data_IF_283661341408
#
_entry.id   IF_283661341408
#
_cell.length_a   1.000
_cell.length_b   1.000
_cell.length_c   1.000
_cell.angle_alpha   90.00
_cell.angle_beta   90.00
_cell.angle_gamma   90.00
#
_symmetry.space_group_name_H-M   'P 1'
#
loop_
_entity.id
_entity.type
_entity.pdbx_description
1 polymer ?
#
# COMPACT_ATOMS: atom_id res chain seq x y z
N UNK A 1 23.26 19.52 17.56
CA UNK A 1 22.36 20.95 17.60
C UNK A 1 22.25 20.91 18.72
N UNK A 2 22.00 21.90 19.84
CA UNK A 2 21.65 22.14 21.15
C UNK A 2 20.95 23.18 20.89
N UNK A 3 19.53 23.30 21.85
CA UNK A 3 18.75 23.79 22.32
C UNK A 3 18.71 24.67 23.48
N UNK A 4 18.76 25.77 23.64
CA UNK A 4 19.07 26.82 24.44
C UNK A 4 17.48 26.70 25.71
N UNK A 5 16.94 26.43 26.46
CA UNK A 5 16.07 26.86 27.09
C UNK A 5 16.05 28.34 27.65
N UNK A 6 14.97 29.33 28.01
CA UNK A 6 14.69 30.16 28.76
C UNK A 6 15.37 29.99 30.03
N UNK A 7 14.96 29.05 30.56
CA UNK A 7 15.88 28.84 31.98
C UNK A 7 17.27 28.60 32.07
N UNK A 8 18.08 28.95 31.40
CA UNK A 8 19.54 28.62 30.99
C UNK A 8 19.82 26.88 30.70
N UNK A 9 19.03 26.15 30.54
CA UNK A 9 19.10 24.39 30.77
C UNK A 9 19.61 24.56 28.89
N UNK A 10 20.29 23.82 28.70
CA UNK A 10 20.90 23.43 27.33
C UNK A 10 20.79 21.73 27.08
N UNK A 11 20.32 21.51 25.88
CA UNK A 11 19.69 20.16 25.47
C UNK A 11 20.79 20.03 24.41
N UNK A 12 21.53 18.63 24.26
CA UNK A 12 22.34 18.59 22.73
C UNK A 12 21.06 17.19 22.35
N UNK A 13 21.14 17.28 20.83
CA UNK A 13 19.71 16.94 20.02
C UNK A 13 20.40 15.32 20.46
N UNK A 14 19.61 14.32 20.45
CA UNK A 14 20.69 13.21 20.22
C UNK A 14 19.05 12.26 19.58
N UNK A 15 19.24 10.74 18.92
CA UNK A 15 18.92 10.03 17.74
C UNK A 15 18.53 9.07 18.60
N UNK A 16 18.40 8.97 19.71
CA UNK A 16 18.79 7.42 20.68
C UNK A 16 17.40 7.49 21.27
N UNK A 17 16.44 6.48 21.23
CA UNK A 17 15.37 6.18 21.82
C UNK A 17 15.19 6.16 23.19
N UNK A 18 16.31 5.33 23.77
CA UNK A 18 16.24 5.41 25.50
C UNK A 18 16.53 7.12 26.25
N UNK A 19 17.69 7.63 25.07
CA UNK A 19 17.54 9.08 25.91
C UNK A 19 16.73 10.27 25.32
N UNK A 20 15.60 9.74 24.78
CA UNK A 20 14.59 10.68 24.15
C UNK A 20 13.38 9.73 25.44
N UNK A 21 13.23 8.69 25.79
CA UNK A 21 12.39 8.79 26.80
C UNK A 21 12.75 9.18 28.13
N UNK A 22 14.15 9.25 28.51
CA UNK A 22 14.64 9.86 29.93
C UNK A 22 13.93 10.99 29.90
N UNK A 23 14.08 12.12 28.21
CA UNK A 23 13.84 13.44 28.51
C UNK A 23 12.34 13.57 28.76
N UNK A 24 11.58 12.53 28.08
CA UNK A 24 10.04 12.51 28.14
C UNK A 24 9.39 12.25 29.73
N UNK A 25 10.77 11.71 30.32
CA UNK A 25 10.46 11.71 31.81
C UNK A 25 10.68 12.81 32.85
N UNK A 26 11.74 13.38 32.11
CA UNK A 26 12.51 14.70 33.41
C UNK A 26 12.72 15.92 32.83
N UNK A 27 11.81 16.09 31.90
CA UNK A 27 11.50 17.58 31.35
C UNK A 27 10.12 17.99 31.59
N UNK A 28 9.34 18.69 31.52
CA UNK A 28 7.41 19.29 31.78
C UNK A 28 7.25 18.85 30.39
N UNK A 29 6.36 18.19 29.92
CA UNK A 29 6.24 17.69 28.49
C UNK A 29 5.63 18.30 27.32
N UNK A 30 5.55 19.90 27.78
CA UNK A 30 5.38 20.55 26.94
C UNK A 30 6.32 21.00 25.70
N UNK A 31 7.41 20.45 25.54
CA UNK A 31 8.44 20.85 24.44
C UNK A 31 8.51 19.50 23.90
N UNK A 32 7.78 18.12 23.93
CA UNK A 32 8.04 17.13 23.58
C UNK A 32 7.25 17.11 22.21
N UNK A 33 6.17 17.65 22.11
CA UNK A 33 4.80 18.03 20.61
C UNK A 33 5.46 18.95 19.61
N UNK A 34 6.79 19.50 20.16
CA UNK A 34 7.20 20.39 18.87
C UNK A 34 8.70 19.05 18.55
N UNK A 35 8.92 18.25 19.04
CA UNK A 35 9.78 17.26 18.34
C UNK A 35 9.07 16.25 17.79
N UNK A 36 8.11 16.38 18.29
CA UNK A 36 7.13 14.76 16.77
C UNK A 36 6.62 15.59 15.84
N UNK A 37 6.54 16.98 16.13
CA UNK A 37 5.98 17.72 15.13
C UNK A 37 7.46 18.00 14.34
N UNK A 38 8.63 18.04 14.64
CA UNK A 38 9.56 18.49 13.74
C UNK A 38 9.94 17.56 12.91
N UNK A 39 10.30 16.08 13.34
CA UNK A 39 10.29 14.77 12.53
C UNK A 39 8.92 14.51 11.73
N UNK A 40 7.87 15.20 12.18
CA UNK A 40 6.65 14.99 10.95
C UNK A 40 6.81 16.66 9.96
N UNK A 41 7.26 17.29 10.15
CA UNK A 41 7.84 18.42 9.68
C UNK A 41 8.82 18.13 8.79
N UNK A 42 9.77 17.76 9.05
CA UNK A 42 10.65 17.59 8.38
C UNK A 42 10.34 16.22 7.40
N UNK A 43 9.73 15.17 7.52
CA UNK A 43 9.27 14.32 6.65
C UNK A 43 8.16 14.98 5.87
N UNK A 44 7.73 16.24 6.01
CA UNK A 44 6.38 16.62 5.33
C UNK A 44 7.40 17.57 4.34
N UNK A 45 8.43 18.16 4.69
CA UNK A 45 9.28 19.00 4.26
C UNK A 45 10.36 17.96 2.99
N UNK A 46 10.35 16.55 3.69
CA UNK A 46 11.11 15.38 2.35
C UNK A 46 10.43 15.22 1.62
N UNK A 47 8.83 15.75 1.99
CA UNK A 47 7.54 14.45 1.13
C UNK A 47 7.21 13.36 1.40
N UNK A 48 7.69 13.16 2.60
CA UNK A 48 7.63 11.04 2.83
C UNK A 48 6.85 10.81 3.66
N UNK A 49 5.77 11.43 4.56
CA UNK A 49 4.76 11.46 5.03
C UNK A 49 3.84 11.90 4.99
N UNK A 50 2.89 10.97 4.16
CA UNK A 50 1.19 10.58 4.23
C UNK A 50 0.82 10.59 6.40
N UNK A 51 0.20 11.07 6.40
CA UNK A 51 -0.60 10.34 7.60
C UNK A 51 -1.74 9.28 6.79
N UNK A 52 -1.43 8.45 6.85
CA UNK A 52 -2.21 7.04 6.13
C UNK A 52 -3.41 7.02 7.41
N UNK A 53 -4.89 6.83 6.95
CA UNK A 53 -5.93 7.22 7.67
C UNK A 53 -6.37 5.59 8.15
N UNK A 54 -6.64 5.29 9.58
CA UNK A 54 -6.89 4.29 9.60
C UNK A 54 -7.62 3.52 9.01
N UNK A 55 -7.22 2.30 8.83
CA UNK A 55 -7.49 1.24 7.57
C UNK A 55 -7.49 1.32 6.42
N UNK A 56 -6.51 2.12 6.33
CA UNK A 56 -5.53 2.26 4.92
C UNK A 56 -3.89 1.82 5.02
N UNK A 57 -3.49 1.00 3.87
CA UNK A 57 -2.34 0.90 3.78
C UNK A 57 -1.19 1.68 2.86
N UNK A 58 -0.61 2.10 3.11
CA UNK A 58 0.16 2.95 1.60
C UNK A 58 0.68 1.35 0.61
N UNK A 59 0.40 2.05 -0.03
CA UNK A 59 1.27 1.06 -1.71
C UNK A 59 1.60 1.74 -2.90
N UNK A 60 2.61 1.12 -3.39
CA UNK A 60 3.27 2.09 -4.47
C UNK A 60 2.87 2.35 -5.74
N UNK A 61 3.24 3.92 -5.98
CA UNK A 61 2.50 4.22 -6.77
C UNK A 61 2.49 3.72 -8.42
N UNK A 62 3.68 2.78 -8.62
CA UNK A 62 3.82 1.41 -9.75
C UNK A 62 4.18 0.42 -9.31
N UNK A 63 3.59 -0.68 -10.04
CA UNK A 63 3.92 -1.77 -10.00
C UNK A 63 5.38 -2.31 -10.25
N UNK A 64 6.40 -2.55 -9.48
CA UNK A 64 7.46 -3.11 -10.31
C UNK A 64 7.67 -4.71 -9.66
N UNK A 65 8.97 -5.61 -10.29
CA UNK A 65 9.35 -6.32 -10.06
C UNK A 65 10.55 -6.23 -8.42
N UNK A 66 10.61 -5.44 -8.77
CA UNK A 66 12.12 -4.64 -7.91
C UNK A 66 11.78 -4.32 -6.50
N UNK A 67 10.09 -3.89 -6.55
CA UNK A 67 9.42 -3.16 -5.48
C UNK A 67 8.54 -4.68 -4.80
N UNK A 68 8.88 -5.77 -5.16
CA UNK A 68 7.85 -7.47 -4.89
C UNK A 68 6.11 -7.29 -4.94
N UNK A 69 5.89 -6.27 -5.42
CA UNK A 69 4.60 -6.57 -6.42
C UNK A 69 4.32 -7.50 -7.52
N UNK A 70 4.80 -7.93 -8.42
CA UNK A 70 5.10 -9.07 -9.37
C UNK A 70 4.69 -10.31 -8.30
N UNK A 71 6.00 -10.93 -7.64
CA UNK A 71 5.51 -11.70 -6.47
C UNK A 71 4.12 -11.77 -5.69
N UNK A 72 4.01 -10.81 -5.06
CA UNK A 72 2.49 -10.66 -4.77
C UNK A 72 1.29 -10.92 -5.09
N UNK A 73 1.65 -10.40 -6.59
CA UNK A 73 0.29 -10.53 -7.49
C UNK A 73 0.02 -11.35 -8.78
N UNK A 74 0.81 -11.69 -8.67
CA UNK A 74 0.71 -12.88 -9.95
C UNK A 74 0.62 -14.43 -9.63
N UNK A 75 -0.73 -15.00 -10.15
CA UNK A 75 -1.21 -16.07 -9.50
C UNK A 75 -2.55 -15.78 -8.72
N UNK A 76 -2.77 -14.67 -8.10
CA UNK A 76 -3.76 -14.53 -6.99
C UNK A 76 -4.85 -14.41 -7.72
N UNK A 77 -4.52 -13.44 -9.20
CA UNK A 77 -6.18 -13.30 -9.93
C UNK A 77 -6.52 -14.36 -11.13
N UNK A 78 -7.19 -15.14 -11.21
CA UNK A 78 -7.77 -15.62 -12.22
C UNK A 78 -9.48 -15.27 -12.67
N UNK A 79 -9.52 -15.25 -14.01
CA UNK A 79 -10.68 -15.21 -14.68
C UNK A 79 -11.59 -16.37 -14.94
N UNK A 80 -12.66 -16.39 -14.85
CA UNK A 80 -13.71 -17.97 -15.47
C UNK A 80 -13.64 -17.62 -17.05
N UNK A 81 -13.18 -18.25 -17.44
CA UNK A 81 -13.67 -18.18 -18.75
C UNK A 81 -14.02 -19.63 -19.54
N UNK A 82 -14.72 -19.96 -20.80
CA UNK A 82 -15.11 -21.15 -21.26
C UNK A 82 -14.53 -21.64 -22.15
N UNK A 83 -13.79 -22.76 -22.72
CA UNK A 83 -13.16 -23.50 -23.65
C UNK A 83 -14.45 -24.67 -24.28
N UNK A 84 -14.13 -24.64 -25.71
CA UNK A 84 -15.33 -25.83 -26.23
C UNK A 84 -14.65 -27.45 -25.60
N UNK A 85 -15.53 -27.87 -25.58
CA UNK A 85 -14.94 -29.53 -24.89
C UNK A 85 -14.89 -30.21 -26.25
N UNK A 86 -13.62 -30.29 -26.11
CA UNK A 86 -12.74 -31.04 -27.36
C UNK A 86 -13.30 -32.63 -27.81
N UNK A 87 -13.78 -33.16 -26.88
CA UNK A 87 -14.34 -34.74 -26.19
C UNK A 87 -15.71 -35.28 -26.83
N UNK A 88 -16.62 -33.68 -26.64
CA UNK A 88 -17.94 -34.28 -27.48
C UNK A 88 -18.51 -34.20 -28.84
N UNK A 89 -17.37 -33.74 -29.65
CA UNK A 89 -17.59 -33.66 -30.90
C UNK A 89 -19.21 -33.50 -31.81
N UNK A 90 -19.93 -32.20 -30.91
CA UNK A 90 -21.17 -32.04 -31.08
C UNK A 90 -22.09 -33.21 -30.56
N UNK A 91 -21.90 -33.81 -29.80
CA UNK A 91 -22.66 -35.09 -29.10
C UNK A 91 -23.44 -34.33 -27.60
N UNK A 92 -24.58 -35.12 -27.01
CA UNK A 92 -25.79 -34.34 -26.26
C UNK A 92 -24.99 -34.68 -25.29
N UNK A 93 -24.38 -36.22 -25.11
CA UNK A 93 -24.35 -37.19 -24.47
C UNK A 93 -23.08 -37.79 -23.87
N UNK A 94 -22.27 -35.89 -23.49
CA UNK A 94 -21.14 -36.01 -23.70
C UNK A 94 -20.57 -35.90 -22.09
N UNK A 95 -19.87 -37.33 -21.25
CA UNK A 95 -19.22 -37.43 -20.08
C UNK A 95 -18.35 -36.46 -19.84
N UNK A 96 -17.52 -35.49 -20.23
CA UNK A 96 -16.73 -34.70 -20.10
C UNK A 96 -17.48 -33.18 -19.64
N UNK A 97 -18.94 -33.20 -20.61
CA UNK A 97 -18.60 -31.67 -19.99
C UNK A 97 -20.62 -31.63 -20.15
N UNK A 98 -21.40 -32.76 -19.65
CA UNK A 98 -22.30 -33.13 -19.69
C UNK A 98 -23.51 -32.60 -20.30
N UNK A 99 -22.95 -32.76 -21.32
CA UNK A 99 -24.09 -31.89 -22.75
C UNK A 99 -23.82 -30.59 -22.85
N UNK A 100 -23.13 -29.71 -22.16
CA UNK A 100 -23.05 -28.54 -22.14
C UNK A 100 -22.65 -27.87 -23.70
N UNK A 101 -21.38 -29.12 -23.97
CA UNK A 101 -20.50 -28.31 -25.06
C UNK A 101 -19.21 -27.47 -24.82
N UNK A 102 -19.17 -27.07 -23.34
CA UNK A 102 -18.11 -26.20 -23.16
C UNK A 102 -17.71 -26.67 -21.74
N UNK A 103 -16.12 -26.70 -21.47
CA UNK A 103 -15.53 -26.63 -20.42
C UNK A 103 -15.05 -25.44 -19.76
N UNK A 104 -15.62 -24.67 -18.17
CA UNK A 104 -15.47 -23.80 -17.08
C UNK A 104 -13.69 -24.58 -16.91
N UNK A 105 -12.48 -23.18 -17.09
CA UNK A 105 -11.60 -23.47 -17.08
C UNK A 105 -11.14 -21.76 -15.79
N UNK A 106 -10.34 -21.58 -15.31
CA UNK A 106 -9.82 -20.38 -14.58
C UNK A 106 -8.29 -19.99 -15.36
N UNK A 107 -8.39 -18.73 -16.32
CA UNK A 107 -7.58 -18.87 -16.70
C UNK A 107 -6.47 -17.61 -15.67
N UNK A 108 -5.57 -17.50 -15.19
CA UNK A 108 -4.54 -16.58 -14.78
C UNK A 108 -4.64 -15.47 -15.41
N UNK A 109 -4.61 -13.81 -15.10
CA UNK A 109 -4.58 -12.74 -14.81
C UNK A 109 -3.14 -12.07 -14.82
N UNK A 110 -2.92 -12.12 -16.42
CA UNK A 110 -1.77 -11.55 -16.60
C UNK A 110 -0.89 -10.29 -16.16
N UNK A 111 0.07 -10.21 -15.37
CA UNK A 111 0.79 -9.48 -14.81
C UNK A 111 0.80 -8.00 -15.99
N UNK A 112 0.84 -7.57 -17.10
CA UNK A 112 -0.02 -6.99 -17.97
C UNK A 112 -0.76 -6.11 -17.79
N UNK A 113 -2.20 -7.25 -17.31
CA UNK A 113 -3.29 -7.01 -17.21
C UNK A 113 -3.12 -6.00 -16.15
N UNK A 114 -2.99 -6.77 -15.09
CA UNK A 114 -2.17 -6.42 -13.43
C UNK A 114 -2.08 -4.75 -13.47
N UNK A 115 -1.16 -4.47 -13.69
CA UNK A 115 -0.56 -3.56 -13.99
C UNK A 115 -1.57 -2.49 -14.34
N UNK A 116 -2.43 -2.26 -15.78
CA UNK A 116 -2.96 -1.76 -16.41
C UNK A 116 -4.23 -1.23 -15.17
N UNK A 117 -4.72 -2.57 -14.93
CA UNK A 117 -5.75 -2.26 -13.97
C UNK A 117 -5.63 -1.01 -12.87
N UNK A 118 -3.96 -1.83 -12.13
CA UNK A 118 -3.56 -0.59 -10.87
C UNK A 118 -2.92 0.46 -11.36
N UNK A 119 -2.56 0.85 -12.66
CA UNK A 119 -2.75 2.25 -13.20
C UNK A 119 -4.04 3.29 -13.39
N UNK A 120 -4.43 2.38 -13.70
CA UNK A 120 -6.25 3.16 -13.97
C UNK A 120 -6.82 3.33 -12.85
N UNK A 121 -6.34 2.25 -11.09
CA UNK A 121 -7.30 2.94 -10.00
C UNK A 121 -6.14 4.04 -9.53
N UNK A 122 -4.84 4.23 -9.68
CA UNK A 122 -3.92 4.82 -9.72
C UNK A 122 -3.90 6.51 -9.90
N UNK A 123 -4.46 6.49 -10.84
CA UNK A 123 -5.00 7.96 -11.60
C UNK A 123 -6.54 8.13 -11.34
N UNK A 124 -7.14 7.12 -11.60
CA UNK A 124 -8.65 7.68 -10.58
C UNK A 124 -8.44 8.27 -8.95
N UNK A 125 -7.63 7.91 -8.61
CA UNK A 125 -7.46 8.06 -7.16
C UNK A 125 -6.47 9.25 -6.50
N UNK A 126 -5.81 9.27 -7.94
CA UNK A 126 -4.79 10.72 -8.16
C UNK A 126 -5.35 12.06 -8.39
N UNK A 127 -6.30 11.77 -8.91
CA UNK A 127 -6.90 12.84 -9.70
C UNK A 127 -8.17 13.15 -8.87
N UNK A 128 -8.67 13.07 -7.72
CA UNK A 128 -9.65 13.20 -7.24
C UNK A 128 -9.27 13.94 -5.72
N UNK A 129 -9.75 15.17 -5.13
CA UNK A 129 -8.80 15.49 -4.49
C UNK A 129 -9.31 15.17 -2.84
N UNK A 130 -8.43 14.55 -2.39
CA UNK A 130 -8.75 13.59 -1.44
C UNK A 130 -10.39 14.24 -0.27
N UNK A 131 -11.33 13.41 -0.44
CA UNK A 131 -12.56 14.32 0.05
C UNK A 131 -12.22 14.68 1.74
N UNK A 132 -12.44 15.39 2.00
CA UNK A 132 -12.03 15.35 3.37
C UNK A 132 -13.23 14.76 3.98
N UNK A 133 -13.23 14.10 5.37
CA UNK A 133 -13.83 13.15 6.19
C UNK A 133 -14.72 14.23 6.97
N UNK A 134 -16.13 14.72 7.05
CA UNK A 134 -16.79 15.74 7.78
C UNK A 134 -16.96 14.59 9.42
#
# INVERSE_FOLDING_TARGET
>A
YEMQFDDGRTCAFHTDAQKAVQWLQACDGNRVQEYVKLERLQNALSGNSPVTPDGWVMVPKRLTAENGAKGALSGEFSETTFISCLECFGDDDCDTCDGSGRIEIKVPVTWSTIKSIWDKGIEYFAAKPSQEVK
#
